data_IF_994820939099
#
_entry.id   IF_994820939099
#
_cell.length_a   1.000
_cell.length_b   1.000
_cell.length_c   1.000
_cell.angle_alpha   90.00
_cell.angle_beta   90.00
_cell.angle_gamma   90.00
#
_symmetry.space_group_name_H-M   'P 1'
#
loop_
_entity.id
_entity.type
_entity.pdbx_description
1 polymer ?
#
# COMPACT_ATOMS: atom_id res chain seq x y z
N UNK A 1 16.83 24.62 -25.40
CA UNK A 1 16.90 24.06 -23.96
C UNK A 1 17.54 22.57 -24.16
N UNK A 2 18.95 22.65 -23.59
CA UNK A 2 19.32 21.03 -23.60
C UNK A 2 18.90 20.13 -22.87
N UNK A 3 18.18 19.18 -23.06
CA UNK A 3 17.27 17.97 -22.17
C UNK A 3 18.31 17.40 -21.46
N UNK A 4 18.30 18.00 -20.06
CA UNK A 4 19.33 16.94 -19.50
C UNK A 4 18.32 15.62 -19.28
N UNK A 5 19.59 14.46 -19.45
CA UNK A 5 18.94 13.38 -19.82
C UNK A 5 19.19 12.78 -17.76
N UNK A 6 17.74 12.61 -17.70
CA UNK A 6 17.80 11.86 -16.33
C UNK A 6 18.64 10.64 -16.12
N UNK A 7 19.30 10.74 -15.19
CA UNK A 7 20.20 9.43 -15.06
C UNK A 7 19.92 8.99 -13.96
N UNK A 8 18.94 7.53 -14.12
CA UNK A 8 17.96 7.08 -13.32
C UNK A 8 19.27 6.17 -12.52
N UNK A 9 20.16 5.89 -11.57
CA UNK A 9 20.68 5.83 -10.33
C UNK A 9 19.77 4.69 -9.39
N UNK A 10 19.91 3.16 -9.05
CA UNK A 10 19.56 2.22 -8.21
C UNK A 10 20.63 1.72 -7.76
N UNK A 11 20.60 1.84 -6.53
CA UNK A 11 21.06 0.93 -5.52
C UNK A 11 20.33 0.13 -4.68
N UNK A 12 20.30 -1.04 -4.47
CA UNK A 12 20.37 -2.45 -3.57
C UNK A 12 20.70 -2.30 -1.84
N UNK A 13 20.61 -2.00 -0.83
CA UNK A 13 20.47 -1.92 0.34
C UNK A 13 20.15 -3.30 1.52
N UNK A 14 20.61 -3.91 1.91
CA UNK A 14 20.35 -5.09 3.00
C UNK A 14 20.62 -4.54 4.06
N UNK A 15 19.14 -4.81 4.93
CA UNK A 15 19.50 -4.32 6.49
C UNK A 15 18.89 -5.68 7.21
N UNK A 16 19.45 -5.77 8.08
CA UNK A 16 18.97 -6.73 9.10
C UNK A 16 18.67 -6.32 10.17
N UNK A 17 17.29 -6.13 10.62
CA UNK A 17 16.28 -5.90 12.04
C UNK A 17 16.09 -6.70 12.52
N UNK A 18 17.00 -6.95 14.19
CA UNK A 18 16.87 -7.87 15.02
C UNK A 18 15.24 -7.92 15.37
N UNK A 19 14.78 -8.59 15.24
CA UNK A 19 13.58 -9.07 16.16
C UNK A 19 12.43 -7.54 16.08
N UNK A 20 12.54 -7.22 14.60
CA UNK A 20 11.45 -6.35 14.46
C UNK A 20 10.24 -6.96 15.04
N UNK A 21 9.20 -6.24 15.08
CA UNK A 21 7.85 -6.27 15.50
C UNK A 21 7.01 -7.05 14.37
N UNK A 22 6.14 -7.46 13.99
CA UNK A 22 5.68 -8.03 12.60
C UNK A 22 4.20 -6.70 12.70
N UNK A 23 3.81 -6.42 11.94
CA UNK A 23 2.90 -6.16 11.39
C UNK A 23 1.56 -6.84 11.63
N UNK A 24 0.48 -6.83 12.23
CA UNK A 24 -0.87 -7.56 11.77
C UNK A 24 -1.80 -7.02 11.84
N UNK A 25 -3.37 -7.65 11.73
CA UNK A 25 -4.72 -6.76 12.12
C UNK A 25 -5.16 -5.93 13.37
N UNK A 26 -4.76 -6.79 14.51
CA UNK A 26 -4.72 -5.79 15.85
C UNK A 26 -3.83 -5.41 16.80
N UNK A 27 -2.52 -5.88 16.25
CA UNK A 27 -1.05 -5.00 16.37
C UNK A 27 -0.33 -4.44 15.19
N UNK A 28 -1.07 -3.17 14.26
CA UNK A 28 -0.57 -2.47 12.91
C UNK A 28 1.51 -2.13 13.39
N UNK A 29 2.31 -2.97 13.87
CA UNK A 29 3.42 -2.24 13.79
C UNK A 29 4.07 -2.03 12.75
N UNK A 30 4.13 -0.28 12.84
CA UNK A 30 4.87 0.19 11.75
C UNK A 30 6.08 0.54 12.18
N UNK A 31 6.89 0.53 10.87
CA UNK A 31 8.74 1.83 10.97
C UNK A 31 8.57 2.88 9.55
N UNK A 32 9.60 3.51 10.38
CA UNK A 32 10.00 4.45 9.30
C UNK A 32 11.45 4.72 8.66
N UNK A 33 11.66 4.26 7.52
CA UNK A 33 12.82 4.56 6.88
C UNK A 33 13.20 5.90 6.86
N UNK A 34 13.83 6.31 7.59
CA UNK A 34 14.84 7.89 6.73
C UNK A 34 16.09 7.92 5.59
N UNK A 35 15.53 7.89 4.68
CA UNK A 35 16.77 8.07 4.02
C UNK A 35 17.67 9.60 3.69
N UNK A 36 18.79 9.16 3.69
CA UNK A 36 19.28 10.74 3.18
C UNK A 36 20.44 11.10 2.17
N UNK A 37 20.58 11.53 1.36
CA UNK A 37 21.60 11.98 0.60
C UNK A 37 22.22 12.70 0.69
N UNK A 38 23.79 13.05 0.72
CA UNK A 38 24.93 13.77 1.35
C UNK A 38 26.09 13.57 0.77
N UNK A 39 26.15 14.78 0.02
CA UNK A 39 27.50 15.36 -0.29
C UNK A 39 28.29 16.39 0.40
N UNK A 40 29.54 15.68 0.44
CA UNK A 40 30.23 16.54 1.33
C UNK A 40 29.82 16.76 2.64
N UNK A 41 29.29 15.48 3.36
CA UNK A 41 29.04 15.65 4.77
C UNK A 41 27.16 16.49 4.62
N UNK A 42 27.08 17.10 4.13
CA UNK A 42 25.56 17.96 4.24
C UNK A 42 24.45 17.32 3.34
N UNK A 43 23.37 17.16 3.93
CA UNK A 43 22.34 16.31 3.89
C UNK A 43 21.31 17.15 2.43
N UNK A 44 21.66 16.83 0.93
CA UNK A 44 21.25 17.52 -0.11
C UNK A 44 19.80 17.09 -0.15
N UNK A 45 19.51 16.12 0.26
CA UNK A 45 17.83 15.40 0.08
C UNK A 45 17.51 14.56 0.82
N UNK A 46 16.44 14.54 1.33
CA UNK A 46 15.64 13.13 2.16
C UNK A 46 14.40 12.99 2.16
N UNK A 47 14.33 11.38 2.39
CA UNK A 47 12.58 10.82 2.26
C UNK A 47 12.51 9.99 3.60
N UNK A 48 11.30 9.87 4.02
CA UNK A 48 11.13 9.03 4.83
C UNK A 48 9.92 8.01 3.75
N UNK A 49 9.81 7.05 4.24
CA UNK A 49 8.96 5.75 4.14
C UNK A 49 8.69 4.73 5.15
N UNK A 50 7.48 4.89 5.36
CA UNK A 50 6.65 3.98 6.62
C UNK A 50 6.44 3.00 6.02
N UNK A 51 6.52 1.55 6.84
CA UNK A 51 6.49 0.34 6.31
C UNK A 51 6.38 -0.30 7.81
N UNK A 52 5.68 -1.67 6.87
CA UNK A 52 5.61 -2.82 8.11
C UNK A 52 5.88 -4.16 7.71
N UNK A 53 6.70 -4.87 8.76
CA UNK A 53 7.10 -6.31 8.36
C UNK A 53 6.14 -6.98 8.68
N UNK A 54 5.32 -8.12 7.39
CA UNK A 54 4.31 -8.83 7.55
C UNK A 54 4.47 -10.15 6.27
N UNK A 55 4.46 -11.31 6.77
CA UNK A 55 4.18 -12.00 5.47
C UNK A 55 2.55 -12.53 5.03
N UNK A 56 2.40 -12.46 3.99
CA UNK A 56 0.75 -12.92 3.55
C UNK A 56 1.25 -14.31 2.50
N UNK A 57 0.14 -15.35 2.96
CA UNK A 57 0.53 -16.52 1.95
C UNK A 57 -1.28 -17.18 1.96
N UNK A 58 -1.38 -17.63 0.99
CA UNK A 58 -2.55 -17.80 0.33
C UNK A 58 -2.80 -19.15 0.22
N UNK A 59 -3.04 -20.05 1.24
CA UNK A 59 -3.53 -21.46 0.62
C UNK A 59 -4.30 -22.19 1.05
N UNK A 60 -4.77 -23.41 0.13
CA UNK A 60 -5.72 -24.09 -0.23
C UNK A 60 -6.94 -24.22 0.89
N UNK A 61 -6.57 -24.01 2.17
CA UNK A 61 -7.49 -24.01 3.23
C UNK A 61 -7.89 -22.20 3.47
N UNK A 62 -6.80 -21.38 3.42
CA UNK A 62 -7.16 -20.10 4.29
C UNK A 62 -5.84 -18.98 3.52
N UNK A 63 -6.43 -17.82 4.33
CA UNK A 63 -5.46 -17.00 3.98
C UNK A 63 -4.96 -16.80 5.30
N UNK A 64 -3.31 -16.55 5.31
CA UNK A 64 -2.32 -16.72 6.49
C UNK A 64 -1.63 -15.48 6.44
N UNK A 65 -1.54 -14.98 7.70
CA UNK A 65 -0.60 -13.32 8.06
C UNK A 65 0.57 -13.77 9.01
N UNK A 66 1.80 -14.15 8.80
CA UNK A 66 2.64 -13.88 10.00
C UNK A 66 2.60 -15.20 10.22
N UNK A 67 2.36 -16.62 9.16
CA UNK A 67 1.96 -18.02 9.75
C UNK A 67 0.96 -18.80 10.41
N UNK A 68 0.01 -17.69 11.07
CA UNK A 68 -1.51 -17.41 11.04
C UNK A 68 -2.11 -17.46 10.92
N UNK A 69 -3.14 -18.40 10.96
CA UNK A 69 -4.46 -18.47 9.55
C UNK A 69 -5.28 -17.31 10.50
N UNK A 70 -5.75 -16.67 9.32
CA UNK A 70 -7.02 -15.24 9.50
C UNK A 70 -8.46 -15.77 8.61
N UNK A 71 -9.24 -15.06 9.11
CA UNK A 71 -10.62 -14.93 8.53
C UNK A 71 -10.62 -13.68 8.05
N UNK A 72 -11.05 -13.52 7.00
CA UNK A 72 -11.17 -12.36 5.81
C UNK A 72 -11.97 -11.79 6.12
N UNK A 73 -12.57 -10.61 7.19
CA UNK A 73 -13.46 -10.08 7.20
C UNK A 73 -13.91 -8.62 6.38
N UNK A 74 -14.19 -8.11 5.78
CA UNK A 74 -14.47 -6.92 4.76
C UNK A 74 -15.49 -6.82 3.76
N UNK A 75 -14.71 -5.47 3.17
CA UNK A 75 -15.92 -4.24 2.39
C UNK A 75 -15.71 -4.31 1.33
N UNK A 76 -15.91 -3.81 -0.16
CA UNK A 76 -15.77 -3.36 -1.35
C UNK A 76 -16.25 -1.35 -0.81
N UNK A 77 -15.07 -1.19 -1.32
CA UNK A 77 -14.94 0.54 -0.93
C UNK A 77 -14.95 0.97 -2.17
N UNK A 78 -16.03 2.40 -2.53
CA UNK A 78 -15.86 3.16 -3.65
C UNK A 78 -15.24 4.63 -2.85
N UNK A 79 -14.03 5.40 -3.64
CA UNK A 79 -14.22 6.26 -3.01
C UNK A 79 -14.70 7.82 -2.85
N UNK A 80 -16.28 7.61 -2.54
CA UNK A 80 -16.99 8.46 -3.26
C UNK A 80 -18.10 9.11 -2.13
N UNK A 81 -18.45 10.40 -1.91
CA UNK A 81 -18.61 10.57 -0.87
C UNK A 81 -20.16 11.93 -1.36
N UNK A 82 -21.04 11.39 -0.57
CA UNK A 82 -22.15 12.74 -0.97
C UNK A 82 -21.62 13.92 -0.52
N UNK A 83 -21.95 15.26 -1.84
CA UNK A 83 -21.66 16.00 -1.72
C UNK A 83 -20.62 16.81 -2.39
N UNK A 84 -19.47 15.94 -2.40
CA UNK A 84 -18.30 16.40 -2.59
C UNK A 84 -17.59 14.71 -3.77
N UNK A 85 -18.36 13.88 -3.91
CA UNK A 85 -17.85 12.63 -4.71
C UNK A 85 -17.02 12.30 -4.51
N UNK A 86 -15.36 12.07 -5.75
CA UNK A 86 -14.41 11.89 -5.88
C UNK A 86 -13.14 12.79 -5.01
N UNK A 87 -13.40 13.98 -4.95
CA UNK A 87 -12.71 14.91 -4.13
C UNK A 87 -13.08 14.90 -2.68
N UNK A 88 -13.33 13.45 -2.13
CA UNK A 88 -12.89 13.48 -0.72
C UNK A 88 -11.81 14.23 -0.18
N UNK A 89 -11.85 14.87 0.95
CA UNK A 89 -10.71 15.46 1.30
C UNK A 89 -9.87 14.46 2.31
N UNK A 90 -8.75 14.61 2.80
CA UNK A 90 -8.09 13.79 3.56
C UNK A 90 -8.52 12.92 4.95
N UNK A 91 -9.57 14.02 5.19
CA UNK A 91 -9.99 13.65 6.77
C UNK A 91 -11.07 12.65 6.41
N UNK A 92 -11.99 12.58 5.18
CA UNK A 92 -13.13 11.68 5.06
C UNK A 92 -12.23 10.65 4.59
N UNK A 93 -11.27 10.87 3.56
CA UNK A 93 -10.16 9.54 3.67
C UNK A 93 -9.93 8.66 4.69
N UNK A 94 -9.75 8.88 5.60
CA UNK A 94 -9.21 8.72 6.91
C UNK A 94 -10.06 8.20 7.31
N UNK A 95 -11.80 9.23 7.69
CA UNK A 95 -12.76 8.67 8.47
C UNK A 95 -13.09 7.41 7.70
N UNK A 96 -13.04 6.87 6.43
CA UNK A 96 -13.90 5.43 5.58
C UNK A 96 -13.00 4.64 6.61
N UNK A 97 -11.75 4.79 6.83
CA UNK A 97 -11.19 3.73 7.22
C UNK A 97 -10.93 2.99 8.62
N UNK A 98 -11.16 4.31 9.54
CA UNK A 98 -11.72 4.26 10.85
C UNK A 98 -13.21 3.42 11.09
N UNK A 99 -14.16 4.08 10.61
CA UNK A 99 -15.75 3.32 10.42
C UNK A 99 -15.18 1.77 9.41
N UNK A 100 -14.71 1.47 8.64
CA UNK A 100 -14.42 -0.06 8.57
C UNK A 100 -13.67 -0.82 9.94
N UNK A 101 -12.79 -0.11 10.73
CA UNK A 101 -12.29 -0.73 11.67
C UNK A 101 -12.97 -1.40 12.52
N UNK A 102 -13.48 0.14 13.28
CA UNK A 102 -14.02 0.24 14.69
C UNK A 102 -15.41 0.30 14.66
N UNK A 103 -16.42 0.77 13.42
CA UNK A 103 -17.55 0.28 13.59
C UNK A 103 -18.42 -0.97 13.39
N UNK A 104 -17.56 -1.21 12.15
CA UNK A 104 -17.90 -2.02 11.27
C UNK A 104 -17.31 -3.81 11.75
N UNK A 105 -16.37 -3.29 12.14
CA UNK A 105 -15.13 -4.89 12.68
C UNK A 105 -13.93 -5.46 11.38
N UNK A 106 -14.08 -4.81 10.34
CA UNK A 106 -13.60 -4.98 9.40
C UNK A 106 -11.92 -5.17 9.52
N UNK A 107 -11.23 -6.49 9.14
CA UNK A 107 -9.82 -6.45 9.20
C UNK A 107 -9.32 -6.50 7.43
N UNK A 108 -10.32 -6.29 6.63
CA UNK A 108 -9.67 -6.16 5.10
C UNK A 108 -10.87 -5.01 4.62
N UNK A 109 -10.03 -4.52 3.42
CA UNK A 109 -11.47 -3.98 2.64
C UNK A 109 -10.60 -3.59 0.86
N UNK A 110 -11.54 -3.78 0.10
CA UNK A 110 -11.04 -3.84 -1.50
C UNK A 110 -11.31 -2.69 -1.97
N UNK A 111 -10.52 -2.13 -2.65
CA UNK A 111 -10.22 -0.90 -3.34
C UNK A 111 -11.04 -0.92 -4.65
N UNK A 112 -12.50 -0.98 -4.64
CA UNK A 112 -13.49 -1.02 -5.75
C UNK A 112 -13.35 0.02 -6.74
N UNK A 113 -13.47 0.11 -8.18
CA UNK A 113 -12.22 -0.95 -8.75
C UNK A 113 -11.00 -0.12 -9.10
N UNK A 114 -10.70 0.80 -8.88
CA UNK A 114 -9.33 1.53 -9.11
C UNK A 114 -8.70 1.94 -7.91
N UNK A 115 -7.21 2.12 -8.06
CA UNK A 115 -6.29 2.87 -7.32
C UNK A 115 -6.72 4.14 -6.06
N UNK A 116 -6.97 4.11 -4.99
CA UNK A 116 -7.54 4.95 -4.10
C UNK A 116 -6.50 6.11 -3.45
N UNK A 117 -7.16 6.92 -2.89
CA UNK A 117 -5.87 8.01 -1.75
C UNK A 117 -5.19 7.59 -0.88
N UNK A 118 -3.83 7.77 -1.41
CA UNK A 118 -2.60 7.54 -0.04
C UNK A 118 -3.29 7.95 1.33
N UNK A 119 -4.17 8.81 1.32
CA UNK A 119 -4.56 9.04 2.86
C UNK A 119 -5.61 7.58 3.36
N UNK A 120 -6.01 6.79 2.50
CA UNK A 120 -7.03 5.90 2.91
C UNK A 120 -6.44 5.14 3.28
N UNK A 121 -5.40 4.47 2.32
CA UNK A 121 -4.34 4.15 2.28
C UNK A 121 -3.35 3.46 3.21
N UNK A 122 -2.72 4.76 3.96
CA UNK A 122 -2.21 5.27 4.87
C UNK A 122 -2.77 4.53 6.62
N UNK A 123 -4.29 5.12 6.62
CA UNK A 123 -4.94 5.27 7.56
C UNK A 123 -5.14 3.50 7.88
N UNK A 124 -5.34 2.54 6.96
CA UNK A 124 -5.72 1.30 6.98
C UNK A 124 -4.13 0.71 7.13
N UNK A 125 -3.29 1.14 6.57
CA UNK A 125 -1.84 0.45 7.61
C UNK A 125 -1.31 1.03 8.82
N UNK A 126 -2.61 2.17 9.38
CA UNK A 126 -2.34 2.20 10.78
C UNK A 126 -3.21 1.71 11.95
N UNK A 127 -4.12 1.21 11.06
CA UNK A 127 -5.65 0.49 11.83
C UNK A 127 -5.37 -0.99 11.61
N UNK A 128 -4.56 -1.50 10.95
CA UNK A 128 -4.34 -3.15 10.64
C UNK A 128 -5.40 -3.28 9.83
N UNK A 129 -6.02 -2.36 8.72
CA UNK A 129 -6.57 -3.17 7.49
C UNK A 129 -5.96 -3.96 6.35
N UNK A 130 -6.16 -4.62 5.87
CA UNK A 130 -5.80 -5.48 4.79
C UNK A 130 -5.94 -5.18 3.81
N UNK A 131 -5.28 -4.69 3.02
CA UNK A 131 -6.11 -3.95 1.63
C UNK A 131 -5.85 -4.84 0.19
N UNK A 132 -7.12 -4.61 -0.34
CA UNK A 132 -6.87 -5.50 -2.13
C UNK A 132 -6.96 -4.32 -2.97
N UNK A 133 -5.76 -4.11 -3.50
CA UNK A 133 -5.89 -2.87 -4.37
C UNK A 133 -5.76 -3.82 -5.81
N UNK A 134 -6.64 -2.39 -6.74
CA UNK A 134 -7.27 -2.96 -8.05
C UNK A 134 -6.37 -1.80 -8.63
N UNK A 135 -6.19 -2.10 -10.07
CA UNK A 135 -5.99 -1.12 -11.38
C UNK A 135 -7.13 -1.01 -11.57
N UNK A 136 -7.53 0.15 -12.98
CA UNK A 136 -8.41 0.58 -13.57
C UNK A 136 -8.94 -0.44 -14.34
N UNK A 137 -9.87 -1.23 -14.61
CA UNK A 137 -10.45 -1.69 -15.37
C UNK A 137 -11.83 -2.71 -14.94
N UNK A 138 -11.86 -3.06 -13.96
CA UNK A 138 -13.00 -3.77 -13.08
C UNK A 138 -13.31 -5.25 -14.05
N UNK A 139 -14.23 -5.65 -14.97
CA UNK A 139 -14.59 -6.86 -15.42
C UNK A 139 -13.43 -6.89 -16.79
N UNK A 140 -13.37 -5.15 -17.08
CA UNK A 140 -12.29 -5.37 -18.39
C UNK A 140 -10.99 -6.02 -18.86
N UNK A 141 -10.81 -6.89 -19.59
CA UNK A 141 -9.56 -7.50 -19.64
C UNK A 141 -9.86 -7.40 -21.55
N UNK A 142 -8.44 -6.09 -21.70
CA UNK A 142 -8.47 -5.78 -22.88
C UNK A 142 -7.40 -6.40 -23.65
N UNK A 143 -6.77 -6.44 -24.99
CA UNK A 143 -6.10 -7.35 -25.83
C UNK A 143 -4.56 -6.95 -25.23
N UNK A 144 -3.46 -7.94 -25.80
CA UNK A 144 -1.92 -7.75 -25.74
C UNK A 144 -1.87 -6.12 -25.02
N UNK A 145 -2.14 -5.07 -26.09
CA UNK A 145 -1.23 -3.78 -25.48
C UNK A 145 -2.06 -3.24 -24.17
N UNK A 146 -3.50 -3.56 -23.98
CA UNK A 146 -3.74 -3.09 -22.96
C UNK A 146 -3.17 -4.06 -21.49
N UNK A 147 -3.11 -5.13 -22.03
CA UNK A 147 -2.32 -5.99 -20.62
C UNK A 147 -0.81 -5.63 -20.28
N UNK A 148 -0.13 -5.34 -21.36
CA UNK A 148 0.82 -4.62 -21.19
C UNK A 148 1.13 -3.00 -20.27
N UNK A 149 -0.09 -2.57 -20.26
CA UNK A 149 0.23 -1.01 -19.94
C UNK A 149 -0.62 -1.67 -18.36
N UNK A 150 -1.80 -2.57 -18.28
CA UNK A 150 -2.16 -3.02 -17.42
C UNK A 150 -0.64 -3.50 -16.16
N UNK A 151 -0.44 -3.94 -16.42
CA UNK A 151 0.76 -4.60 -15.29
C UNK A 151 2.24 -3.45 -15.28
N UNK A 152 2.38 -2.80 -16.08
CA UNK A 152 3.09 -1.05 -15.72
C UNK A 152 2.91 -0.41 -15.07
N UNK A 153 0.96 -0.14 -14.94
CA UNK A 153 0.49 0.44 -13.71
C UNK A 153 0.61 -0.38 -12.73
N UNK A 154 0.31 -1.54 -12.66
CA UNK A 154 0.55 -2.67 -11.31
C UNK A 154 1.57 -2.14 -10.48
N UNK A 155 2.78 -2.34 -11.66
CA UNK A 155 4.11 -2.28 -11.09
C UNK A 155 4.70 -0.54 -10.44
N UNK A 156 3.69 0.35 -11.18
CA UNK A 156 4.15 1.41 -10.85
C UNK A 156 3.64 2.13 -9.15
N UNK A 157 2.50 1.45 -9.42
CA UNK A 157 1.24 1.87 -8.44
C UNK A 157 1.28 0.03 -7.12
N UNK A 158 1.95 -0.39 -7.45
CA UNK A 158 2.63 -1.23 -5.98
C UNK A 158 2.90 -0.97 -5.42
N UNK A 159 2.94 -2.09 -4.29
CA UNK A 159 4.06 -1.51 -3.24
C UNK A 159 5.66 -1.74 -3.30
N UNK A 160 6.35 -0.66 -2.73
CA UNK A 160 7.55 -0.10 -2.96
C UNK A 160 8.24 -1.37 -2.61
N UNK A 161 7.82 -2.14 -1.74
CA UNK A 161 8.96 -3.40 -0.87
C UNK A 161 8.30 -4.65 -1.27
N UNK A 162 9.30 -4.98 -2.15
CA UNK A 162 9.38 -6.07 -2.96
C UNK A 162 10.41 -7.15 -1.58
N UNK A 163 9.33 -7.84 -1.04
CA UNK A 163 10.38 -8.97 -0.09
C UNK A 163 11.15 -9.95 -0.75
N UNK A 164 12.48 -9.91 -1.08
CA UNK A 164 13.24 -11.19 -1.41
C UNK A 164 12.78 -11.98 -0.16
N UNK A 165 12.57 -13.44 -1.09
CA UNK A 165 12.41 -14.28 -0.43
C UNK A 165 13.45 -15.61 0.33
#
# INVERSE_FOLDING_TARGET
>A
FARMEEQKFQENFHMHVPRAGLWDTEHPQLYILHLEILKYGQVMDSEEVRFGFRSIEMKTDGCYLNGSRIEIRGLNRHQSWPYFGYAAPRRAQRLDAEILKYELGCNAVRTSHYPQSHDFIDRCDELGLLVFTEIPGWQHIGGIQWKAQAVKKYRRNGPSVQKSS
#
